data_IF_026760193341
#
_entry.id   IF_026760193341
#
_cell.length_a   1.000
_cell.length_b   1.000
_cell.length_c   1.000
_cell.angle_alpha   90.00
_cell.angle_beta   90.00
_cell.angle_gamma   90.00
#
_symmetry.space_group_name_H-M   'P 1'
#
loop_
_entity.id
_entity.type
_entity.pdbx_description
1 polymer ?
#
# COMPACT_ATOMS: atom_id res chain seq x y z
N UNK A 1 -52.90 -2.59 -31.67
CA UNK A 1 -51.77 -2.38 -30.51
C UNK A 1 -50.71 -3.18 -31.28
N UNK A 2 -49.60 -2.55 -30.96
CA UNK A 2 -48.27 -2.64 -31.94
C UNK A 2 -47.28 -3.98 -31.25
N UNK A 3 -46.68 -5.13 -32.15
CA UNK A 3 -46.06 -5.96 -31.66
C UNK A 3 -44.35 -5.08 -31.82
N UNK A 4 -44.26 -4.60 -30.73
CA UNK A 4 -42.72 -4.06 -30.52
C UNK A 4 -42.13 -4.83 -29.80
N UNK A 5 -42.77 -5.58 -28.72
CA UNK A 5 -41.77 -6.15 -27.34
C UNK A 5 -40.72 -7.45 -27.88
N UNK A 6 -41.24 -7.91 -28.48
CA UNK A 6 -40.48 -9.30 -28.91
C UNK A 6 -38.66 -9.54 -29.11
N UNK A 7 -38.55 -8.58 -29.88
CA UNK A 7 -36.74 -8.30 -30.44
C UNK A 7 -36.08 -8.23 -29.32
N UNK A 8 -36.42 -7.23 -28.24
CA UNK A 8 -35.09 -6.64 -26.97
C UNK A 8 -35.41 -8.00 -25.78
N UNK A 9 -36.61 -8.59 -25.88
CA UNK A 9 -36.53 -9.53 -24.83
C UNK A 9 -35.93 -11.15 -25.17
N UNK A 10 -35.51 -11.25 -26.51
CA UNK A 10 -34.87 -12.09 -26.45
C UNK A 10 -33.02 -12.16 -26.64
N UNK A 11 -32.91 -10.58 -26.41
CA UNK A 11 -31.34 -10.65 -26.18
C UNK A 11 -31.31 -10.30 -24.82
N UNK A 12 -32.25 -9.65 -23.99
CA UNK A 12 -32.58 -9.81 -22.33
C UNK A 12 -31.89 -11.65 -21.86
N UNK A 13 -33.02 -12.46 -22.33
CA UNK A 13 -33.38 -13.90 -21.77
C UNK A 13 -31.63 -14.59 -22.85
N UNK A 14 -30.68 -14.26 -24.08
CA UNK A 14 -29.48 -14.77 -23.97
C UNK A 14 -28.49 -14.08 -23.20
N UNK A 15 -28.27 -12.55 -22.70
CA UNK A 15 -27.33 -12.45 -21.65
C UNK A 15 -27.60 -13.42 -20.12
N UNK A 16 -28.99 -12.77 -19.95
CA UNK A 16 -29.16 -14.07 -18.56
C UNK A 16 -28.92 -15.41 -18.58
N UNK A 17 -29.09 -15.92 -19.95
CA UNK A 17 -28.51 -17.38 -20.02
C UNK A 17 -26.97 -17.82 -20.15
N UNK A 18 -26.46 -16.56 -20.67
CA UNK A 18 -24.86 -16.46 -20.55
C UNK A 18 -24.04 -16.41 -19.16
N UNK A 19 -24.32 -15.26 -18.39
CA UNK A 19 -23.83 -15.14 -16.93
C UNK A 19 -24.93 -16.60 -16.31
N UNK A 20 -25.70 -16.86 -16.04
CA UNK A 20 -25.84 -18.39 -15.70
C UNK A 20 -25.38 -19.27 -16.01
N UNK A 21 -24.53 -19.64 -17.45
CA UNK A 21 -23.98 -20.59 -17.68
C UNK A 21 -22.57 -20.39 -17.21
N UNK A 22 -22.04 -19.13 -17.18
CA UNK A 22 -20.48 -18.76 -16.64
C UNK A 22 -20.91 -19.19 -14.76
N UNK A 23 -21.18 -18.09 -14.49
CA UNK A 23 -21.62 -18.76 -12.85
C UNK A 23 -21.42 -19.84 -12.51
N UNK A 24 -22.78 -20.74 -13.44
CA UNK A 24 -22.52 -22.26 -13.33
C UNK A 24 -20.93 -23.10 -13.05
N UNK A 25 -20.33 -22.83 -14.08
CA UNK A 25 -19.27 -23.42 -14.80
C UNK A 25 -17.75 -22.68 -13.78
N UNK A 26 -17.90 -21.35 -13.26
CA UNK A 26 -17.29 -20.87 -12.02
C UNK A 26 -17.82 -21.29 -11.07
N UNK A 27 -18.79 -21.40 -10.42
CA UNK A 27 -19.23 -22.67 -9.30
C UNK A 27 -18.87 -24.14 -9.25
N UNK A 28 -18.98 -24.83 -10.26
CA UNK A 28 -19.16 -25.87 -10.50
C UNK A 28 -17.13 -27.22 -10.58
N UNK A 29 -16.18 -25.75 -10.17
CA UNK A 29 -14.84 -26.22 -10.19
C UNK A 29 -14.34 -27.35 -10.80
N UNK A 30 -14.48 -27.85 -12.00
CA UNK A 30 -14.40 -29.20 -12.79
C UNK A 30 -14.44 -28.91 -14.27
N UNK A 31 -13.41 -28.32 -14.70
CA UNK A 31 -13.24 -28.49 -16.18
C UNK A 31 -11.56 -27.90 -16.18
N UNK A 32 -10.77 -28.59 -15.93
CA UNK A 32 -8.97 -28.42 -16.48
C UNK A 32 -9.32 -30.23 -16.12
N UNK A 33 -9.02 -31.13 -17.59
CA UNK A 33 -8.90 -32.49 -17.45
C UNK A 33 -7.65 -32.20 -17.49
N UNK A 34 -6.54 -33.06 -16.40
CA UNK A 34 -5.49 -33.52 -16.69
C UNK A 34 -4.86 -34.06 -18.00
N UNK A 35 -3.42 -33.91 -17.98
CA UNK A 35 -2.58 -34.90 -18.23
C UNK A 35 -1.57 -34.43 -19.37
N UNK A 36 -0.37 -34.09 -18.39
CA UNK A 36 0.83 -34.98 -18.43
C UNK A 36 1.39 -34.59 -17.74
N UNK A 37 2.46 -35.37 -17.12
CA UNK A 37 3.91 -35.85 -15.75
C UNK A 37 5.10 -34.51 -16.45
N UNK A 38 5.60 -33.78 -15.48
CA UNK A 38 7.00 -33.26 -16.10
C UNK A 38 6.86 -32.82 -14.69
N UNK A 39 7.62 -33.72 -13.47
CA UNK A 39 8.24 -33.11 -12.23
C UNK A 39 8.73 -31.64 -12.76
N UNK A 40 8.65 -31.07 -12.14
CA UNK A 40 9.33 -29.31 -12.55
C UNK A 40 9.79 -29.42 -11.11
N UNK A 41 11.13 -29.76 -10.76
CA UNK A 41 11.90 -29.57 -9.35
C UNK A 41 12.35 -28.11 -9.31
N UNK A 42 12.08 -27.79 -8.04
CA UNK A 42 11.43 -26.80 -6.88
C UNK A 42 13.62 -26.41 -6.78
N UNK A 43 14.11 -26.37 -7.66
CA UNK A 43 15.87 -26.63 -7.68
C UNK A 43 16.40 -25.01 -8.75
N UNK A 44 15.01 -24.27 -9.85
CA UNK A 44 15.77 -23.66 -10.69
C UNK A 44 15.59 -22.17 -10.20
N UNK A 45 14.90 -21.51 -8.95
CA UNK A 45 14.49 -20.39 -8.68
C UNK A 45 15.56 -20.37 -7.14
N UNK A 46 16.80 -20.84 -7.35
CA UNK A 46 17.35 -20.43 -6.27
C UNK A 46 19.04 -20.46 -7.28
N UNK A 47 19.08 -20.47 -8.66
CA UNK A 47 20.07 -20.58 -8.94
C UNK A 47 20.41 -19.23 -9.37
N UNK A 48 19.67 -18.12 -9.65
CA UNK A 48 19.55 -17.26 -10.45
C UNK A 48 20.03 -15.87 -9.35
N UNK A 49 20.09 -16.28 -8.11
CA UNK A 49 20.43 -14.82 -6.77
C UNK A 49 21.70 -15.24 -6.74
N UNK A 50 22.29 -15.77 -7.13
CA UNK A 50 24.20 -16.12 -7.11
C UNK A 50 24.88 -15.65 -7.57
N UNK A 51 25.07 -14.66 -8.46
CA UNK A 51 25.73 -14.08 -9.40
C UNK A 51 25.88 -12.64 -9.44
N UNK A 52 25.71 -11.47 -8.53
CA UNK A 52 25.79 -10.32 -8.84
C UNK A 52 26.69 -10.32 -7.84
N UNK A 53 27.34 -10.56 -6.81
CA UNK A 53 28.27 -10.80 -6.18
C UNK A 53 29.91 -10.35 -6.37
N UNK A 54 30.13 -9.79 -7.42
CA UNK A 54 31.62 -9.21 -7.76
C UNK A 54 31.67 -8.56 -9.32
N UNK A 55 31.97 -7.57 -8.59
CA UNK A 55 33.02 -6.43 -9.85
C UNK A 55 32.37 -4.71 -9.41
N UNK A 56 33.27 -4.32 -8.05
CA UNK A 56 34.02 -3.40 -8.23
C UNK A 56 33.36 -2.08 -8.77
N UNK A 57 32.59 -1.11 -8.05
CA UNK A 57 32.49 0.33 -7.94
C UNK A 57 32.77 1.12 -6.91
N UNK A 58 34.77 1.21 -6.68
CA UNK A 58 34.87 2.16 -5.49
C UNK A 58 33.84 3.79 -5.94
N UNK A 59 33.33 4.41 -4.47
CA UNK A 59 33.61 6.08 -4.34
C UNK A 59 33.08 5.92 -2.60
N UNK A 60 34.32 6.85 -2.07
CA UNK A 60 33.92 7.65 -0.93
C UNK A 60 33.75 7.15 0.15
N UNK A 61 34.79 7.01 1.02
CA UNK A 61 34.93 6.81 2.28
C UNK A 61 33.66 8.31 2.79
N UNK A 62 32.68 8.66 2.78
CA UNK A 62 31.95 9.30 3.93
C UNK A 62 31.42 8.59 5.63
N UNK A 63 32.64 9.68 6.15
CA UNK A 63 32.75 9.33 7.55
C UNK A 63 31.73 8.98 8.26
N UNK A 64 31.34 7.47 9.14
CA UNK A 64 30.09 7.41 9.42
C UNK A 64 30.22 7.92 10.87
N UNK A 65 29.97 8.55 11.06
CA UNK A 65 29.74 9.44 12.81
C UNK A 65 29.07 8.20 13.57
N UNK A 66 29.93 7.56 14.14
CA UNK A 66 29.05 6.82 14.89
C UNK A 66 28.12 7.77 15.66
N UNK A 67 26.73 7.86 15.73
CA UNK A 67 25.40 8.18 16.58
C UNK A 67 25.19 7.29 17.76
N UNK A 68 26.33 7.26 18.75
CA UNK A 68 26.12 6.35 20.01
C UNK A 68 24.47 6.74 20.42
N UNK A 69 23.88 6.57 20.07
CA UNK A 69 22.36 6.44 21.19
C UNK A 69 21.80 5.52 20.87
N UNK A 70 22.19 4.71 22.13
CA UNK A 70 21.54 3.68 22.01
C UNK A 70 20.00 3.31 21.31
N UNK A 71 19.73 2.35 20.67
CA UNK A 71 18.51 1.79 20.51
C UNK A 71 18.16 1.41 21.65
N UNK A 72 17.11 1.90 22.23
CA UNK A 72 16.28 1.38 23.20
C UNK A 72 14.59 0.69 22.42
N UNK A 73 15.50 -0.23 21.43
CA UNK A 73 14.58 -0.79 20.46
C UNK A 73 14.68 -2.25 20.76
N UNK A 74 14.09 -3.08 20.50
CA UNK A 74 14.84 -4.75 20.24
C UNK A 74 14.91 -4.92 18.84
N UNK A 75 16.13 -5.47 18.16
CA UNK A 75 16.43 -5.36 17.34
C UNK A 75 15.19 -6.12 15.97
N UNK A 76 14.20 -6.77 16.90
CA UNK A 76 12.80 -7.15 15.57
C UNK A 76 11.91 -6.00 15.90
N UNK A 77 12.05 -4.90 16.44
CA UNK A 77 10.99 -3.96 16.61
C UNK A 77 11.45 -3.13 15.33
N UNK A 78 12.04 -2.14 15.32
CA UNK A 78 12.83 -1.17 14.11
C UNK A 78 12.50 -2.32 12.65
N UNK A 79 12.08 -3.57 12.79
CA UNK A 79 11.73 -4.36 11.33
C UNK A 79 9.79 -4.47 11.23
N UNK A 80 9.53 -4.13 12.06
CA UNK A 80 7.80 -4.54 11.98
C UNK A 80 7.33 -2.84 11.96
N UNK A 81 8.06 -1.92 12.62
CA UNK A 81 7.34 -0.78 12.22
C UNK A 81 7.84 0.12 10.53
N UNK A 82 9.06 -0.62 9.79
CA UNK A 82 9.75 -0.47 9.14
C UNK A 82 8.98 -1.27 7.74
N UNK A 83 8.11 -2.33 8.49
CA UNK A 83 7.49 -3.09 7.48
C UNK A 83 5.97 -2.11 6.89
N UNK A 84 5.62 -1.93 8.24
CA UNK A 84 4.18 -0.91 7.71
C UNK A 84 4.34 0.31 6.83
N UNK A 85 5.42 1.06 6.92
CA UNK A 85 5.92 2.25 6.76
C UNK A 85 5.72 2.03 5.01
N UNK A 86 7.01 0.85 4.85
CA UNK A 86 7.45 0.51 3.83
C UNK A 86 6.26 -0.05 2.84
N UNK A 87 5.27 -1.13 4.10
CA UNK A 87 3.89 -1.67 2.81
C UNK A 87 3.03 -0.31 2.31
N UNK A 88 3.14 0.59 3.31
CA UNK A 88 2.07 1.93 2.53
C UNK A 88 2.99 2.81 1.64
N UNK A 89 4.02 2.49 1.65
CA UNK A 89 4.63 3.32 0.36
C UNK A 89 5.00 2.74 -0.82
N UNK A 90 4.91 1.47 -0.89
CA UNK A 90 4.87 0.51 -1.92
C UNK A 90 3.69 0.40 -2.08
N UNK A 91 2.20 0.37 -1.55
CA UNK A 91 0.80 0.77 -1.89
C UNK A 91 0.75 1.81 -2.33
N UNK A 92 0.96 2.99 -2.03
CA UNK A 92 0.75 4.38 -2.74
C UNK A 92 1.67 4.15 -4.55
N UNK A 93 2.81 3.52 -4.44
CA UNK A 93 3.70 3.63 -5.33
C UNK A 93 3.03 2.65 -6.84
N UNK A 94 2.28 1.62 -6.23
CA UNK A 94 1.59 0.77 -7.02
C UNK A 94 0.31 1.46 -7.59
N UNK A 95 -0.36 2.00 -6.89
CA UNK A 95 -1.65 2.72 -7.58
C UNK A 95 -1.44 4.17 -8.02
N UNK A 96 -0.15 4.69 -8.38
CA UNK A 96 0.43 5.59 -8.92
C UNK A 96 0.91 4.73 -10.28
N UNK A 97 1.89 3.80 -10.20
CA UNK A 97 2.35 3.05 -11.14
C UNK A 97 0.82 3.04 -12.20
N UNK A 98 -0.20 1.98 -11.62
CA UNK A 98 -1.11 1.36 -12.34
C UNK A 98 -2.21 3.40 -12.59
N UNK A 99 -1.82 4.04 -11.81
CA UNK A 99 -3.00 5.18 -12.38
C UNK A 99 -2.03 6.05 -13.38
N UNK A 100 -1.16 5.92 -13.60
CA UNK A 100 0.13 6.19 -14.72
C UNK A 100 0.17 5.34 -15.99
N UNK A 101 -0.08 4.38 -15.89
CA UNK A 101 -0.21 3.10 -17.18
C UNK A 101 -1.95 3.28 -17.43
N UNK A 102 -2.93 3.59 -16.38
CA UNK A 102 -4.48 3.73 -17.11
C UNK A 102 -4.29 5.37 -17.50
N UNK A 103 -3.67 6.07 -17.22
CA UNK A 103 -3.70 7.63 -17.76
C UNK A 103 -2.93 7.48 -19.37
N UNK A 104 -1.80 6.85 -19.46
CA UNK A 104 -1.02 6.54 -20.72
C UNK A 104 -1.83 6.10 -21.67
N UNK A 105 -2.25 4.64 -21.76
CA UNK A 105 -3.24 4.28 -22.02
C UNK A 105 -4.79 5.01 -22.78
N UNK A 106 -5.03 6.04 -21.97
CA UNK A 106 -6.00 6.44 -22.16
C UNK A 106 -5.43 7.95 -23.26
N UNK A 107 -4.46 8.35 -23.11
CA UNK A 107 -3.79 9.00 -23.98
C UNK A 107 -3.38 8.96 -25.14
N UNK A 108 -2.67 7.66 -25.57
CA UNK A 108 -2.16 6.50 -26.51
C UNK A 108 -3.41 6.15 -27.18
N UNK A 109 -4.69 5.97 -26.88
CA UNK A 109 -5.50 5.37 -27.50
C UNK A 109 -6.18 6.47 -28.46
N UNK A 110 -6.47 6.02 -29.85
CA UNK A 110 -6.75 7.10 -31.24
C UNK A 110 -8.70 7.19 -31.24
N UNK A 111 -9.12 6.15 -30.69
CA UNK A 111 -10.51 6.44 -30.29
C UNK A 111 -11.07 7.10 -29.41
N UNK A 112 -10.22 7.81 -28.47
CA UNK A 112 -10.59 8.67 -27.81
C UNK A 112 -10.28 10.08 -27.69
N UNK A 113 -11.58 10.88 -27.86
CA UNK A 113 -11.62 12.35 -28.15
C UNK A 113 -10.40 13.49 -27.51
N UNK A 114 -10.61 14.39 -27.86
CA UNK A 114 -9.03 15.23 -27.58
C UNK A 114 -9.47 15.43 -26.51
N UNK A 115 -10.62 16.39 -26.29
CA UNK A 115 -11.45 16.62 -24.64
C UNK A 115 -10.97 15.43 -23.81
N UNK A 116 -10.99 14.16 -23.69
CA UNK A 116 -10.73 13.41 -22.70
C UNK A 116 -9.10 12.77 -22.61
N UNK A 117 -8.40 13.39 -24.10
CA UNK A 117 -6.62 12.79 -23.65
C UNK A 117 -6.11 13.97 -22.81
N UNK A 118 -6.54 15.24 -23.44
CA UNK A 118 -6.77 16.68 -22.43
C UNK A 118 -7.06 16.61 -20.64
N UNK A 119 -8.02 15.68 -20.57
CA UNK A 119 -8.27 15.41 -19.30
C UNK A 119 -7.23 14.39 -18.60
N UNK A 120 -7.23 12.93 -19.17
CA UNK A 120 -6.08 12.46 -18.60
C UNK A 120 -4.65 13.13 -18.32
N UNK A 121 -3.89 14.12 -19.48
CA UNK A 121 -3.51 15.17 -19.29
C UNK A 121 -3.19 15.89 -17.74
N UNK A 122 -4.57 16.52 -17.62
CA UNK A 122 -4.33 17.25 -16.68
C UNK A 122 -4.38 16.53 -15.36
N UNK A 123 -5.18 15.08 -15.45
CA UNK A 123 -4.73 14.19 -14.28
C UNK A 123 -3.64 14.07 -14.03
N UNK A 124 -2.83 13.54 -14.75
CA UNK A 124 -1.44 13.61 -14.67
C UNK A 124 -0.51 14.16 -14.24
N UNK A 125 -0.33 15.79 -14.77
CA UNK A 125 -0.02 16.80 -13.89
C UNK A 125 -0.46 16.69 -12.88
N UNK A 126 -2.09 17.05 -12.31
CA UNK A 126 -2.11 16.74 -10.83
C UNK A 126 -1.65 16.59 -10.30
N UNK A 127 -1.59 14.61 -10.48
CA UNK A 127 -0.85 13.56 -9.84
C UNK A 127 0.96 13.81 -9.46
N UNK A 128 1.56 14.67 -10.39
CA UNK A 128 2.69 14.78 -10.43
C UNK A 128 2.71 16.25 -9.38
N UNK A 129 1.76 16.86 -9.21
CA UNK A 129 1.84 18.22 -8.05
C UNK A 129 1.53 17.41 -6.86
N UNK A 130 0.75 16.69 -6.83
CA UNK A 130 0.10 15.89 -5.81
C UNK A 130 1.52 15.17 -4.76
N UNK A 131 2.09 14.25 -5.74
CA UNK A 131 3.67 13.69 -5.43
C UNK A 131 4.39 14.96 -5.02
N UNK A 132 4.65 15.58 -5.52
CA UNK A 132 5.63 16.62 -4.85
C UNK A 132 5.33 17.75 -3.35
N UNK A 133 3.96 17.77 -3.44
CA UNK A 133 3.75 17.99 -2.17
C UNK A 133 3.99 16.86 -1.31
N UNK A 134 3.56 15.71 -1.31
CA UNK A 134 3.73 14.36 -0.47
C UNK A 134 5.04 14.38 -0.27
N UNK A 135 6.04 14.59 -1.12
CA UNK A 135 7.53 14.37 -1.01
C UNK A 135 8.19 15.51 0.42
N UNK A 136 7.20 16.48 -0.30
CA UNK A 136 7.53 17.76 0.44
C UNK A 136 7.58 18.07 2.16
N UNK A 137 6.14 17.56 2.27
CA UNK A 137 5.43 17.22 3.41
C UNK A 137 6.14 15.99 4.35
N UNK A 138 6.90 15.00 3.74
CA UNK A 138 7.67 13.98 4.50
C UNK A 138 9.12 14.78 4.74
N UNK A 139 9.39 15.12 4.27
CA UNK A 139 10.87 15.97 4.01
C UNK A 139 10.81 16.83 5.31
N UNK A 140 9.99 17.68 5.36
CA UNK A 140 9.70 18.36 6.55
C UNK A 140 9.10 17.99 7.91
N UNK A 141 8.60 16.44 7.87
CA UNK A 141 8.17 15.85 8.74
C UNK A 141 9.76 14.78 9.34
N UNK A 142 10.15 14.54 8.23
CA UNK A 142 11.56 13.57 8.67
C UNK A 142 12.72 14.95 9.94
N UNK A 143 12.61 16.01 9.28
CA UNK A 143 13.26 17.07 9.32
C UNK A 143 12.89 17.37 11.24
N UNK A 144 11.89 17.31 11.47
CA UNK A 144 10.90 17.39 12.92
C UNK A 144 11.60 16.38 13.65
N UNK A 145 11.72 15.09 13.36
CA UNK A 145 11.90 13.85 14.02
C UNK A 145 11.16 12.75 13.72
N UNK A 146 10.17 13.36 12.72
CA UNK A 146 9.22 11.84 12.62
C UNK A 146 9.92 11.37 11.45
N UNK A 147 10.86 10.29 11.60
CA UNK A 147 11.77 9.82 11.43
C UNK A 147 10.63 8.15 10.11
N UNK A 148 10.84 8.12 9.02
CA UNK A 148 9.42 6.92 8.97
C UNK A 148 8.17 7.73 8.32
N UNK A 149 8.24 8.69 8.57
CA UNK A 149 6.47 9.35 8.18
C UNK A 149 6.40 9.03 6.58
N UNK A 150 4.92 8.93 6.59
CA UNK A 150 4.81 8.47 4.95
C UNK A 150 3.45 9.38 4.71
N UNK A 151 3.47 10.10 4.06
CA UNK A 151 2.18 11.36 3.55
C UNK A 151 1.90 10.25 2.23
N UNK A 152 0.15 10.05 2.07
CA UNK A 152 -0.46 9.97 1.33
C UNK A 152 -1.40 10.80 0.62
N UNK A 153 -1.37 12.01 -0.61
CA UNK A 153 -2.37 12.94 -0.76
C UNK A 153 -3.28 12.59 -1.32
N UNK A 154 -4.52 12.86 -1.30
CA UNK A 154 -5.64 12.42 -2.29
C UNK A 154 -5.81 14.19 -3.29
N UNK A 155 -7.12 14.05 -3.83
CA UNK A 155 -7.80 15.78 -4.24
C UNK A 155 -8.01 16.30 -3.36
N UNK A 156 -8.44 15.89 -1.85
CA UNK A 156 -9.46 16.39 -1.11
C UNK A 156 -8.77 15.82 0.41
N UNK A 157 -8.14 15.26 0.80
CA UNK A 157 -8.17 14.27 2.07
C UNK A 157 -6.45 14.27 1.84
N UNK A 158 -5.73 14.26 2.99
CA UNK A 158 -4.47 13.74 3.50
C UNK A 158 -4.41 12.51 4.75
N UNK A 159 -3.90 11.22 4.01
CA UNK A 159 -3.16 10.69 5.15
C UNK A 159 -2.16 10.50 5.54
N UNK A 160 -1.93 10.43 7.13
CA UNK A 160 -0.16 10.77 7.63
C UNK A 160 -0.28 9.10 8.32
N UNK A 161 1.14 8.34 7.75
CA UNK A 161 1.11 7.05 8.59
C UNK A 161 3.06 7.95 9.16
N UNK A 162 2.72 7.77 10.65
CA UNK A 162 4.36 7.58 11.23
C UNK A 162 4.23 6.59 12.06
N UNK A 163 6.16 6.46 11.74
CA UNK A 163 6.64 5.08 12.53
C UNK A 163 6.63 5.26 14.06
N UNK A 164 5.52 5.78 14.96
CA UNK A 164 5.69 5.95 16.82
C UNK A 164 4.15 5.58 17.22
N UNK A 165 4.42 5.08 18.09
CA UNK A 165 3.66 4.34 18.88
C UNK A 165 2.38 5.26 19.61
N UNK A 166 3.12 6.19 20.48
CA UNK A 166 2.18 6.94 20.75
C UNK A 166 2.68 8.38 19.94
N UNK A 167 1.53 9.61 19.75
CA UNK A 167 1.67 10.65 19.33
C UNK A 167 1.14 11.76 20.12
N UNK A 168 1.96 12.37 21.13
CA UNK A 168 1.25 13.72 21.72
C UNK A 168 -0.15 14.54 20.79
N UNK A 169 -0.03 15.19 21.98
CA UNK A 169 -1.32 16.55 21.08
C UNK A 169 0.13 17.28 20.86
N UNK A 170 0.82 17.88 20.96
CA UNK A 170 2.07 18.60 20.59
C UNK A 170 2.75 18.41 19.16
N UNK A 171 2.64 16.55 19.37
CA UNK A 171 3.40 15.91 17.94
C UNK A 171 2.05 16.01 16.70
N UNK A 172 1.27 15.72 17.35
CA UNK A 172 -0.18 16.02 16.19
C UNK A 172 -0.34 17.44 15.52
N UNK A 173 -0.38 17.97 16.47
CA UNK A 173 -0.90 19.62 16.06
C UNK A 173 0.54 19.81 15.29
N UNK A 174 1.86 19.44 15.62
CA UNK A 174 3.20 19.47 14.37
C UNK A 174 2.91 19.11 13.20
N UNK A 175 2.75 17.66 13.44
CA UNK A 175 2.63 17.03 11.85
C UNK A 175 0.70 17.90 11.01
N UNK A 176 -0.13 18.19 11.63
CA UNK A 176 -1.18 19.00 11.25
C UNK A 176 -0.63 20.37 10.75
N UNK A 177 -0.04 21.17 11.09
CA UNK A 177 0.20 22.32 10.66
C UNK A 177 1.40 22.14 9.69
N UNK A 178 2.20 21.37 9.76
CA UNK A 178 3.33 21.08 8.42
C UNK A 178 2.62 20.17 7.38
N UNK A 179 1.31 19.36 7.36
CA UNK A 179 0.67 18.78 6.22
C UNK A 179 -0.20 19.73 5.44
N UNK A 180 -1.04 20.78 6.36
CA UNK A 180 -1.75 21.64 5.75
C UNK A 180 -1.32 22.78 5.16
N UNK A 181 -0.14 23.34 5.71
CA UNK A 181 0.44 24.20 5.46
C UNK A 181 0.99 23.68 3.57
N UNK A 182 1.64 22.33 3.37
CA UNK A 182 2.35 21.82 2.31
C UNK A 182 1.17 21.23 1.72
N UNK A 183 0.52 20.80 1.59
CA UNK A 183 -0.59 20.16 0.96
C UNK A 183 -1.64 21.16 0.46
N UNK A 184 -1.71 22.12 1.19
CA UNK A 184 -2.65 23.06 1.02
C UNK A 184 -4.18 22.41 1.43
N UNK A 185 -4.35 21.30 2.21
CA UNK A 185 -5.60 20.69 2.70
C UNK A 185 -5.52 21.02 4.03
N UNK A 186 -7.25 21.48 4.09
CA UNK A 186 -7.36 22.29 5.21
C UNK A 186 -7.31 20.99 6.59
N UNK A 187 -6.88 21.32 7.90
CA UNK A 187 -6.43 19.98 8.64
C UNK A 187 -8.01 19.34 9.19
N UNK A 188 -9.04 19.67 8.81
CA UNK A 188 -10.34 18.56 8.78
C UNK A 188 -9.96 17.37 7.82
N UNK A 189 -9.80 17.56 7.03
CA UNK A 189 -9.22 16.46 5.77
C UNK A 189 -8.13 15.88 6.00
N UNK A 190 -7.14 15.85 7.20
CA UNK A 190 -6.25 15.33 7.70
C UNK A 190 -6.23 14.43 8.75
N UNK A 191 -6.08 12.52 8.39
CA UNK A 191 -5.50 11.97 9.62
C UNK A 191 -4.81 11.23 9.55
N UNK A 192 -4.37 11.31 10.94
CA UNK A 192 -2.89 10.86 11.32
C UNK A 192 -3.02 9.54 11.88
N UNK A 193 -2.53 8.63 11.20
CA UNK A 193 -2.21 7.18 11.66
C UNK A 193 -1.02 6.86 12.51
N UNK A 194 -0.74 7.06 13.45
CA UNK A 194 0.54 6.21 14.52
C UNK A 194 0.08 4.78 14.31
N UNK A 195 1.76 4.57 13.71
CA UNK A 195 1.74 2.92 14.06
C UNK A 195 1.93 2.16 15.32
N UNK A 196 1.08 1.94 15.87
CA UNK A 196 1.01 0.95 17.06
C UNK A 196 1.81 -0.37 17.23
N UNK A 197 2.91 0.12 17.54
CA UNK A 197 3.41 -1.73 18.03
C UNK A 197 2.49 -2.79 18.79
N UNK A 198 1.82 -3.47 17.63
CA UNK A 198 1.32 -4.80 18.66
C UNK A 198 2.10 -5.48 19.62
N UNK A 199 2.66 -4.84 20.95
CA UNK A 199 2.92 -6.26 21.74
C UNK A 199 1.98 -6.94 21.01
N UNK A 200 2.87 -8.18 21.29
CA UNK A 200 2.18 -9.23 21.29
C UNK A 200 1.31 -9.39 22.40
N UNK A 201 -0.23 -9.46 22.41
CA UNK A 201 -0.97 -9.96 23.03
C UNK A 201 -1.33 -11.47 23.47
N UNK A 202 -0.35 -11.81 23.18
CA UNK A 202 -0.13 -13.60 23.95
C UNK A 202 0.51 -13.61 25.04
N UNK A 203 1.22 -13.02 25.49
CA UNK A 203 1.74 -13.63 27.03
C UNK A 203 1.63 -13.63 28.15
N UNK A 204 0.22 -12.44 28.54
CA UNK A 204 -0.28 -12.39 29.70
C UNK A 204 -1.57 -12.93 30.19
N UNK A 205 -2.07 -13.90 29.61
CA UNK A 205 -2.83 -15.09 30.05
C UNK A 205 -2.46 -16.35 30.79
N UNK A 206 -1.23 -16.42 31.03
CA UNK A 206 -0.51 -17.42 31.78
C UNK A 206 -0.36 -17.32 33.16
N UNK A 207 -0.34 -16.32 33.94
CA UNK A 207 0.29 -16.00 35.27
C UNK A 207 -0.90 -16.10 36.01
N UNK A 208 -2.22 -16.21 36.06
CA UNK A 208 -3.19 -16.20 37.25
C UNK A 208 -3.85 -17.87 37.12
N UNK A 209 -3.48 -18.47 36.81
CA UNK A 209 -3.95 -20.38 37.20
C UNK A 209 -2.79 -20.90 38.08
N UNK A 210 -1.82 -20.32 38.83
CA UNK A 210 -1.25 -21.08 39.41
C UNK A 210 -1.09 -21.03 41.04
N UNK A 211 -2.24 -20.19 41.85
CA UNK A 211 -2.13 -20.08 43.38
C UNK A 211 -3.07 -20.21 44.14
N UNK A 212 -4.46 -21.54 43.24
CA UNK A 212 -5.22 -21.37 44.14
C UNK A 212 -5.96 -22.97 44.92
N UNK A 213 -4.81 -23.99 43.88
CA UNK A 213 -5.24 -25.22 44.87
C UNK A 213 -3.65 -26.00 45.57
N UNK A 214 -3.61 -25.09 46.23
CA UNK A 214 -2.03 -25.94 47.03
C UNK A 214 -2.03 -25.39 48.74
N UNK A 215 -3.91 -25.81 49.07
CA UNK A 215 -3.75 -25.73 50.37
C UNK A 215 -5.19 -26.43 50.67
N UNK A 216 -5.32 -28.00 51.00
CA UNK A 216 -5.87 -28.67 52.21
C UNK A 216 -5.13 -30.00 52.34
N UNK A 217 -5.37 -30.01 53.83
CA UNK A 217 -4.94 -31.73 54.59
C UNK A 217 -5.43 -32.94 54.18
#
# INVERSE_FOLDING_TARGET
MKKLARKNQIIVTGLALMIAAAGYLNYSGKLFPEKTDTEVSSDLANKELLDLSDEDAALETAEIVSQDGEPEGTPGEAVLTSGIVAEAKIAREQVRAQNKETLSAIIDNANISEAEKQEAIGQLVKMTGIAEKEVAAETLLASKGFQDAVVSLTENSADVVVAQTELTEANRAQILDIVSRKAEIAPEHIVINPVRETKNAEGEEKAEETLEEGTAE
#
